data_IF_535045000467
#
_entry.id   IF_535045000467
#
_cell.length_a   1.000
_cell.length_b   1.000
_cell.length_c   1.000
_cell.angle_alpha   90.00
_cell.angle_beta   90.00
_cell.angle_gamma   90.00
#
_symmetry.space_group_name_H-M   'P 1'
#
loop_
_entity.id
_entity.type
_entity.pdbx_description
1 polymer ?
#
# COMPACT_ATOMS: atom_id res chain seq x y z
N UNK A 1 6.98 47.18 24.96
CA UNK A 1 8.47 45.91 25.37
C UNK A 1 6.95 44.87 24.59
N UNK A 2 7.22 43.85 23.88
CA UNK A 2 6.73 42.92 23.08
C UNK A 2 6.57 41.95 24.33
N UNK A 3 5.27 41.18 24.46
CA UNK A 3 5.28 40.28 25.34
C UNK A 3 5.65 39.11 24.71
N UNK A 4 7.04 38.17 25.36
CA UNK A 4 7.58 37.07 24.74
C UNK A 4 6.28 35.82 25.06
N UNK A 5 6.03 35.53 24.17
CA UNK A 5 4.54 34.42 24.51
C UNK A 5 5.56 33.05 24.18
N UNK A 6 5.93 32.55 25.56
CA UNK A 6 6.40 31.31 25.75
C UNK A 6 5.26 30.35 25.63
N UNK A 7 5.44 29.75 24.24
CA UNK A 7 4.41 28.44 24.28
C UNK A 7 5.18 27.28 24.68
N UNK A 8 4.53 26.38 25.22
CA UNK A 8 5.40 25.12 26.03
C UNK A 8 5.30 24.15 25.12
N UNK A 9 6.10 23.13 25.16
CA UNK A 9 6.72 22.23 24.31
C UNK A 9 5.45 21.37 24.00
N UNK A 10 4.49 21.17 24.62
CA UNK A 10 3.41 20.36 24.60
C UNK A 10 2.25 21.15 23.55
N UNK A 11 2.20 22.55 23.74
CA UNK A 11 1.05 23.77 22.81
C UNK A 11 2.38 23.32 21.84
N UNK A 12 3.58 23.46 21.59
CA UNK A 12 3.80 23.47 20.40
C UNK A 12 4.35 22.02 19.69
N UNK A 13 4.19 21.09 19.99
CA UNK A 13 4.10 19.42 19.28
C UNK A 13 2.76 19.26 18.92
N UNK A 14 1.86 20.16 19.34
CA UNK A 14 0.23 20.29 18.61
C UNK A 14 0.31 20.82 17.77
N UNK A 15 0.53 22.16 17.65
CA UNK A 15 0.55 22.79 16.59
C UNK A 15 1.46 22.35 15.16
N UNK A 16 2.52 21.86 15.99
CA UNK A 16 3.31 21.40 14.78
C UNK A 16 2.44 19.90 13.60
N UNK A 17 1.46 19.53 15.07
CA UNK A 17 1.25 17.79 14.11
C UNK A 17 0.10 18.15 13.25
N UNK A 18 -0.71 19.36 13.93
CA UNK A 18 -1.80 20.13 13.39
C UNK A 18 -1.42 20.88 12.05
N UNK A 19 -0.11 21.70 11.60
CA UNK A 19 0.09 22.15 10.29
C UNK A 19 0.88 20.93 9.76
N UNK A 20 1.60 19.81 10.42
CA UNK A 20 1.84 18.81 9.36
C UNK A 20 0.54 18.19 9.06
N UNK A 21 -0.45 17.45 9.75
CA UNK A 21 -2.06 17.09 8.91
C UNK A 21 -2.50 17.70 7.99
N UNK A 22 -2.01 19.13 8.01
CA UNK A 22 -2.98 20.20 7.12
C UNK A 22 -2.23 20.18 5.57
N UNK A 23 -0.66 20.27 5.64
CA UNK A 23 -0.37 19.96 4.49
C UNK A 23 -0.56 18.74 3.88
N UNK A 24 0.05 17.68 4.85
CA UNK A 24 -0.84 16.16 4.32
C UNK A 24 -1.61 16.41 3.60
N UNK A 25 -2.85 16.35 4.27
CA UNK A 25 -4.04 16.41 3.46
C UNK A 25 -4.08 17.76 2.44
N UNK A 26 -3.96 18.65 2.14
CA UNK A 26 -3.53 19.48 1.02
C UNK A 26 -2.76 19.20 -0.09
N UNK A 27 -1.62 17.98 0.00
CA UNK A 27 -0.82 17.23 -0.85
C UNK A 27 -2.12 16.58 -1.00
N UNK A 28 -2.38 15.68 -0.64
CA UNK A 28 -3.49 14.05 -0.95
C UNK A 28 -4.12 15.09 -2.05
N UNK A 29 -4.96 15.88 -1.40
CA UNK A 29 -5.83 16.58 -2.22
C UNK A 29 -5.58 16.86 -3.70
N UNK A 30 -4.48 17.74 -3.67
CA UNK A 30 -3.96 18.09 -4.91
C UNK A 30 -3.29 17.04 -5.99
N UNK A 31 -2.78 16.13 -5.54
CA UNK A 31 -2.44 14.67 -5.94
C UNK A 31 -3.91 13.72 -6.36
N UNK A 32 -4.66 13.71 -5.64
CA UNK A 32 -5.74 13.21 -6.33
C UNK A 32 -6.74 14.24 -7.52
N UNK A 33 -6.66 15.54 -7.40
CA UNK A 33 -7.12 16.42 -8.38
C UNK A 33 -6.32 16.14 -9.76
N UNK A 34 -4.72 15.97 -9.67
CA UNK A 34 -3.97 15.63 -10.83
C UNK A 34 -4.36 14.50 -11.40
N UNK A 35 -4.25 13.50 -10.53
CA UNK A 35 -4.60 12.32 -11.14
C UNK A 35 -5.92 12.04 -11.71
N UNK A 36 -7.22 12.57 -10.81
CA UNK A 36 -7.89 12.66 -11.94
C UNK A 36 -8.45 13.56 -13.37
N UNK A 37 -7.42 14.21 -13.14
CA UNK A 37 -7.55 15.07 -14.61
C UNK A 37 -6.89 14.47 -15.46
N UNK A 38 -5.68 14.48 -15.27
CA UNK A 38 -5.22 13.16 -16.18
C UNK A 38 -5.93 11.70 -16.59
N UNK A 39 -6.36 11.05 -15.94
CA UNK A 39 -6.83 9.78 -16.26
C UNK A 39 -8.03 10.02 -16.43
N UNK A 40 -8.70 11.30 -16.68
CA UNK A 40 -10.00 11.99 -17.37
C UNK A 40 -9.55 11.91 -19.18
N UNK A 41 -8.10 12.44 -18.77
CA UNK A 41 -7.67 12.95 -20.44
C UNK A 41 -7.32 11.45 -21.27
N UNK A 42 -6.63 10.74 -20.41
CA UNK A 42 -6.69 9.45 -21.26
C UNK A 42 -7.66 8.77 -21.20
N UNK A 43 -8.36 8.71 -20.58
CA UNK A 43 -10.30 7.49 -20.80
C UNK A 43 -10.65 8.58 -22.06
N UNK A 44 -10.79 9.80 -22.08
CA UNK A 44 -11.08 10.27 -23.85
C UNK A 44 -10.67 9.64 -25.00
N UNK A 45 -9.18 9.83 -24.31
CA UNK A 45 -8.37 9.56 -25.80
C UNK A 45 -8.64 8.28 -25.43
N UNK A 46 -8.72 7.19 -25.02
CA UNK A 46 -9.25 5.46 -24.89
C UNK A 46 -10.09 5.54 -25.80
N UNK A 47 -11.61 6.35 -25.40
CA UNK A 47 -12.51 6.42 -25.90
C UNK A 47 -12.70 6.49 -27.28
N UNK A 48 -11.85 7.15 -27.68
CA UNK A 48 -11.47 7.95 -29.15
C UNK A 48 -11.27 6.76 -30.12
N UNK A 49 -10.05 6.14 -28.93
CA UNK A 49 -9.13 5.09 -30.23
C UNK A 49 -9.99 3.77 -30.31
N UNK A 50 -10.53 3.82 -29.35
CA UNK A 50 -11.95 2.48 -28.91
C UNK A 50 -13.57 3.01 -29.87
N UNK A 51 -13.93 3.74 -29.84
CA UNK A 51 -15.09 4.28 -31.38
C UNK A 51 -14.56 4.15 -32.47
N UNK A 52 -13.27 4.42 -32.60
CA UNK A 52 -12.60 4.11 -34.15
C UNK A 52 -12.18 2.68 -34.51
N UNK A 53 -12.63 1.61 -33.38
CA UNK A 53 -11.67 0.18 -34.16
C UNK A 53 -10.36 -0.09 -33.98
N UNK A 54 -9.62 0.74 -33.75
CA UNK A 54 -8.35 0.39 -34.28
C UNK A 54 -8.07 -0.58 -33.45
N UNK A 55 -7.28 -1.10 -34.46
CA UNK A 55 -6.82 -2.28 -33.57
C UNK A 55 -5.01 -2.96 -33.66
N UNK A 56 -4.80 -3.50 -32.28
CA UNK A 56 -2.86 -3.25 -32.81
C UNK A 56 -2.37 -3.63 -33.94
N UNK A 57 -2.67 -4.54 -34.71
CA UNK A 57 -2.78 -4.69 -35.74
C UNK A 57 -2.68 -3.56 -37.12
N UNK A 58 -3.71 -3.79 -37.71
CA UNK A 58 -3.87 -2.53 -38.51
C UNK A 58 -4.26 -0.86 -38.17
N UNK A 59 -4.55 -0.66 -37.40
CA UNK A 59 -4.15 0.41 -36.63
C UNK A 59 -3.19 1.17 -36.06
N UNK A 60 -1.62 0.34 -35.85
CA UNK A 60 -0.43 0.40 -35.83
C UNK A 60 0.02 2.13 -36.18
N UNK A 61 -0.03 2.16 -37.20
CA UNK A 61 0.82 3.49 -38.00
C UNK A 61 -0.17 4.38 -37.62
N UNK A 62 -1.65 4.41 -37.60
CA UNK A 62 -2.18 5.64 -37.09
C UNK A 62 -1.96 6.11 -35.05
N UNK A 63 -2.13 5.28 -34.87
CA UNK A 63 -1.29 5.54 -33.13
C UNK A 63 0.05 5.49 -33.53
N UNK A 64 1.09 4.86 -34.63
CA UNK A 64 2.52 6.09 -33.81
C UNK A 64 2.63 7.28 -34.58
N UNK A 65 1.52 7.19 -35.53
CA UNK A 65 1.81 8.79 -36.27
C UNK A 65 0.75 10.00 -35.52
N UNK A 66 -0.44 9.56 -34.53
CA UNK A 66 -1.08 10.20 -33.43
C UNK A 66 -0.07 10.27 -31.86
N UNK A 67 0.89 9.53 -31.81
CA UNK A 67 1.94 9.78 -30.81
C UNK A 67 2.74 10.70 -30.92
N UNK A 68 3.47 10.86 -32.52
CA UNK A 68 4.38 12.04 -32.97
C UNK A 68 3.82 13.24 -32.53
N UNK A 69 2.68 13.20 -33.32
CA UNK A 69 1.86 14.43 -33.14
C UNK A 69 1.23 14.84 -32.03
N UNK A 70 1.27 14.07 -31.05
CA UNK A 70 0.87 14.51 -29.78
C UNK A 70 1.76 14.65 -29.26
N UNK A 71 3.04 14.02 -29.18
CA UNK A 71 4.47 14.81 -28.29
C UNK A 71 5.10 15.70 -28.70
N UNK A 72 4.51 16.51 -29.48
CA UNK A 72 5.03 17.66 -30.38
C UNK A 72 4.62 18.77 -29.48
N UNK A 73 3.28 18.33 -29.33
CA UNK A 73 2.03 19.53 -28.95
C UNK A 73 2.30 19.55 -27.72
N UNK A 74 2.63 18.61 -26.81
CA UNK A 74 2.51 18.17 -25.33
C UNK A 74 3.65 17.73 -24.83
N UNK A 75 5.26 17.68 -24.84
CA UNK A 75 6.12 17.03 -24.92
C UNK A 75 6.31 16.20 -23.42
N UNK A 76 5.69 17.10 -22.51
CA UNK A 76 5.28 16.39 -21.21
C UNK A 76 4.30 15.40 -20.38
N UNK A 77 3.57 15.12 -21.68
CA UNK A 77 2.79 14.24 -21.14
C UNK A 77 2.99 12.92 -22.16
N UNK A 78 2.83 11.65 -21.28
CA UNK A 78 3.12 10.44 -21.66
C UNK A 78 1.92 9.68 -22.71
N UNK A 79 1.96 10.21 -24.04
CA UNK A 79 1.53 9.66 -24.63
C UNK A 79 2.30 9.13 -26.24
N UNK A 80 3.42 8.39 -25.64
CA UNK A 80 3.81 7.18 -26.09
C UNK A 80 2.87 6.52 -27.27
N UNK A 81 3.16 5.30 -28.39
CA UNK A 81 2.40 4.50 -28.79
C UNK A 81 1.63 3.63 -27.58
N UNK A 82 2.66 2.71 -27.25
CA UNK A 82 2.30 1.93 -25.81
C UNK A 82 1.32 2.38 -25.16
N UNK A 83 1.40 3.65 -24.32
CA UNK A 83 0.32 4.16 -23.74
C UNK A 83 -0.87 4.71 -24.28
N UNK A 84 -0.87 4.77 -25.33
CA UNK A 84 -2.04 4.91 -26.15
C UNK A 84 -2.94 3.97 -26.14
N UNK A 85 -2.01 2.55 -26.36
CA UNK A 85 -2.81 1.68 -26.42
C UNK A 85 -2.85 0.84 -24.85
N UNK A 86 -2.65 1.65 -23.70
CA UNK A 86 -2.66 1.08 -22.57
C UNK A 86 -3.95 1.97 -22.10
N UNK A 87 -4.14 3.50 -22.41
CA UNK A 87 -5.43 4.43 -22.76
C UNK A 87 -6.93 3.51 -23.76
N UNK A 88 -6.73 3.37 -24.64
CA UNK A 88 -7.84 2.43 -24.97
C UNK A 88 -8.15 0.88 -24.51
N UNK A 89 -7.22 0.06 -23.62
CA UNK A 89 -7.34 -1.13 -22.90
C UNK A 89 -8.01 -0.88 -21.77
N UNK A 90 -7.83 0.62 -20.91
CA UNK A 90 -8.45 0.86 -19.87
C UNK A 90 -9.95 1.55 -20.04
N UNK A 91 -10.23 2.04 -21.16
CA UNK A 91 -11.88 2.34 -21.45
C UNK A 91 -12.43 1.04 -21.73
N UNK A 92 -11.49 0.46 -22.33
CA UNK A 92 -12.28 -1.51 -22.90
C UNK A 92 -12.58 -2.14 -21.44
N UNK A 93 -11.82 -2.12 -20.81
CA UNK A 93 -12.06 -2.81 -19.68
C UNK A 93 -13.13 -2.36 -18.74
N UNK A 94 -12.97 -0.88 -18.34
CA UNK A 94 -14.12 -0.90 -17.66
C UNK A 94 -14.98 0.05 -17.90
N UNK A 95 -15.28 0.37 -19.34
CA UNK A 95 -16.67 1.44 -19.53
C UNK A 95 -17.97 1.03 -19.14
N UNK A 96 -18.07 -0.48 -19.02
CA UNK A 96 -19.64 -1.05 -18.56
C UNK A 96 -19.36 -1.39 -16.99
N UNK A 97 -18.39 -1.08 -16.25
CA UNK A 97 -18.12 -1.40 -14.88
C UNK A 97 -18.72 -0.88 -13.90
N UNK A 98 -19.27 -0.94 -12.80
CA UNK A 98 -19.81 -0.08 -11.88
C UNK A 98 -19.39 1.00 -11.73
N UNK A 99 -19.99 2.18 -11.10
CA UNK A 99 -19.98 3.76 -10.79
C UNK A 99 -18.61 3.70 -10.21
N UNK A 100 -18.33 2.66 -9.35
CA UNK A 100 -17.65 2.60 -7.78
C UNK A 100 -16.25 2.34 -8.42
N UNK A 101 -16.33 1.16 -8.85
CA UNK A 101 -14.86 0.80 -9.82
C UNK A 101 -14.28 1.98 -10.56
N UNK A 102 -15.34 2.81 -11.27
CA UNK A 102 -14.95 3.62 -11.79
C UNK A 102 -14.36 5.00 -11.20
N UNK A 103 -14.62 5.56 -10.17
CA UNK A 103 -14.36 6.23 -9.40
C UNK A 103 -13.36 6.09 -8.62
N UNK A 104 -12.75 4.76 -8.15
CA UNK A 104 -12.05 4.59 -7.65
C UNK A 104 -10.89 4.60 -8.57
N UNK A 105 -10.98 4.17 -9.59
CA UNK A 105 -10.01 3.88 -11.13
C UNK A 105 -9.80 5.13 -11.26
N UNK A 106 -10.37 6.51 -11.32
CA UNK A 106 -10.20 7.76 -12.05
C UNK A 106 -8.92 8.58 -10.81
N UNK A 107 -9.15 8.33 -9.86
CA UNK A 107 -8.38 8.81 -8.57
C UNK A 107 -6.81 8.06 -8.42
N UNK A 108 -6.78 7.09 -9.06
CA UNK A 108 -5.51 6.57 -8.81
C UNK A 108 -4.60 6.94 -9.32
N UNK A 109 -3.25 7.13 -9.10
CA UNK A 109 -2.06 7.26 -10.23
C UNK A 109 -2.49 6.29 -11.27
N UNK A 110 -1.34 6.93 -12.32
CA UNK A 110 -1.60 6.17 -13.62
C UNK A 110 -0.70 4.69 -13.98
N UNK A 111 0.40 4.50 -12.92
CA UNK A 111 1.38 3.70 -12.75
C UNK A 111 0.32 2.67 -11.91
N UNK A 112 -0.84 3.30 -10.93
CA UNK A 112 -1.58 1.50 -10.48
C UNK A 112 -2.50 1.32 -11.60
N UNK A 113 -3.25 2.17 -12.28
CA UNK A 113 -4.46 1.42 -13.34
C UNK A 113 -3.47 0.51 -14.17
N UNK A 114 -2.10 0.89 -14.31
CA UNK A 114 -1.28 -0.19 -15.27
C UNK A 114 -1.12 -1.42 -14.80
N UNK A 115 -0.92 -1.18 -13.28
CA UNK A 115 -0.74 -2.63 -12.68
C UNK A 115 -2.40 -3.71 -12.71
N UNK A 116 -3.47 -2.86 -12.40
CA UNK A 116 -4.72 -3.13 -12.10
C UNK A 116 -5.00 -3.97 -13.67
N UNK A 117 -4.95 -3.13 -15.01
CA UNK A 117 -5.47 -3.57 -16.11
C UNK A 117 -4.25 -5.16 -16.62
N UNK A 118 -2.97 -5.13 -16.08
CA UNK A 118 -2.31 -6.15 -16.58
C UNK A 118 -2.81 -7.42 -15.88
N UNK A 119 -2.83 -7.69 -14.62
CA UNK A 119 -3.04 -8.57 -13.75
C UNK A 119 -5.03 -8.99 -13.90
N UNK A 120 -5.12 -10.44 -14.26
CA UNK A 120 -6.51 -10.75 -14.95
C UNK A 120 -7.33 -10.68 -13.33
N UNK A 121 -7.74 -9.35 -13.17
CA UNK A 121 -8.52 -9.39 -12.00
C UNK A 121 -10.00 -9.10 -12.43
N UNK A 122 -10.78 -10.08 -11.27
CA UNK A 122 -12.15 -10.00 -11.32
C UNK A 122 -12.19 -8.08 -10.72
N UNK A 123 -13.64 -7.46 -11.28
CA UNK A 123 -14.23 -6.03 -10.71
C UNK A 123 -13.87 -6.26 -9.75
N UNK A 124 -14.78 -6.88 -8.72
CA UNK A 124 -14.65 -6.95 -6.97
C UNK A 124 -13.13 -6.91 -6.49
N UNK A 125 -12.09 -7.51 -6.74
CA UNK A 125 -10.76 -7.29 -6.73
C UNK A 125 -9.61 -6.47 -7.26
N UNK A 126 -10.28 -5.49 -8.42
CA UNK A 126 -9.66 -4.53 -9.02
C UNK A 126 -9.90 -3.45 -8.14
N UNK A 127 -11.78 -3.27 -7.39
CA UNK A 127 -12.45 -2.57 -6.91
C UNK A 127 -11.73 -2.27 -5.08
N UNK A 128 -11.47 -3.63 -4.72
CA UNK A 128 -10.75 -3.84 -3.55
C UNK A 128 -9.68 -2.97 -3.42
N UNK A 129 -8.59 -3.43 -4.29
CA UNK A 129 -7.27 -2.94 -4.56
C UNK A 129 -6.89 -1.73 -4.53
N UNK A 130 -8.00 -1.02 -5.34
CA UNK A 130 -8.13 0.60 -5.38
C UNK A 130 -8.21 1.38 -4.60
N UNK A 131 -9.31 0.40 -3.81
CA UNK A 131 -9.91 1.24 -2.19
C UNK A 131 -9.12 1.18 -1.43
N UNK A 132 -8.03 -0.13 -1.31
CA UNK A 132 -6.96 -0.21 -0.57
C UNK A 132 -5.62 0.64 -1.06
N UNK A 133 -5.25 1.04 -2.12
CA UNK A 133 -4.40 2.03 -2.12
C UNK A 133 -4.67 3.48 -2.03
N UNK A 134 -6.14 3.69 -2.44
CA UNK A 134 -6.84 5.10 -1.83
C UNK A 134 -7.04 5.46 -0.27
N UNK A 135 -7.26 4.51 0.47
CA UNK A 135 -7.32 4.36 1.69
C UNK A 135 -5.37 4.62 2.59
N UNK A 136 -4.63 3.94 2.42
CA UNK A 136 -4.01 2.96 2.96
C UNK A 136 -2.41 3.84 2.18
N UNK A 137 -2.78 4.40 1.00
CA UNK A 137 -1.68 5.54 0.32
C UNK A 137 -0.37 4.53 -0.29
N UNK A 138 -1.30 3.15 -0.62
CA UNK A 138 0.46 2.07 -1.08
C UNK A 138 0.49 2.35 -2.58
N UNK A 139 1.88 2.70 -2.45
CA UNK A 139 2.97 2.44 -3.17
C UNK A 139 2.53 1.39 -4.62
N UNK A 140 3.04 2.02 -5.75
CA UNK A 140 2.89 0.65 -6.79
C UNK A 140 3.27 -1.02 -6.74
N UNK A 141 4.48 -0.66 -6.08
CA UNK A 141 5.37 -1.79 -5.54
C UNK A 141 4.48 -2.74 -4.27
N UNK A 142 3.40 -1.58 -3.57
CA UNK A 142 2.99 -2.10 -2.33
C UNK A 142 2.07 -2.97 -2.81
N UNK A 143 0.81 -2.42 -3.93
CA UNK A 143 -0.20 -2.63 -4.77
C UNK A 143 0.00 -4.12 -5.39
N UNK A 144 1.73 -4.00 -6.07
CA UNK A 144 1.89 -5.42 -6.35
C UNK A 144 2.18 -6.32 -5.80
N UNK A 145 2.70 -6.61 -4.72
CA UNK A 145 2.88 -7.57 -3.64
C UNK A 145 1.82 -8.09 -3.18
N UNK A 146 0.56 -7.00 -2.87
CA UNK A 146 -0.54 -7.27 -2.39
C UNK A 146 -1.33 -8.06 -3.22
N UNK A 147 -1.31 -7.80 -4.83
CA UNK A 147 -2.01 -8.69 -5.41
C UNK A 147 -1.23 -10.36 -5.42
N UNK A 148 0.00 -10.05 -5.84
CA UNK A 148 0.91 -11.47 -5.56
C UNK A 148 0.39 -12.19 -4.46
N UNK A 149 0.07 -11.51 -3.30
CA UNK A 149 -0.19 -12.37 -2.24
C UNK A 149 -1.44 -12.40 -1.85
N UNK A 150 -2.36 -12.38 -2.80
CA UNK A 150 -3.50 -12.74 -2.99
C UNK A 150 -4.37 -11.67 -1.48
N UNK A 151 -3.99 -10.80 -1.21
CA UNK A 151 -4.71 -10.36 -0.17
C UNK A 151 -6.17 -9.80 -0.17
N UNK A 152 -6.83 -9.96 -1.22
CA UNK A 152 -8.27 -10.06 -1.63
C UNK A 152 -8.97 -11.68 -0.88
N UNK A 153 -8.46 -12.56 -1.66
CA UNK A 153 -9.20 -13.86 -0.52
C UNK A 153 -8.11 -14.22 0.59
N UNK A 154 -7.24 -13.77 1.21
CA UNK A 154 -7.10 -13.62 2.56
C UNK A 154 -8.22 -12.87 3.45
N UNK A 155 -8.49 -11.64 2.91
CA UNK A 155 -9.44 -10.70 3.86
C UNK A 155 -11.06 -11.51 3.81
N UNK A 156 -11.02 -12.59 2.61
CA UNK A 156 -12.31 -13.02 2.29
C UNK A 156 -12.39 -14.32 3.40
N UNK A 157 -11.70 -14.83 3.24
CA UNK A 157 -11.30 -16.03 4.44
C UNK A 157 -11.66 -15.52 5.94
N UNK A 158 -12.40 -14.97 6.38
CA UNK A 158 -12.87 -14.72 8.13
C UNK A 158 -11.56 -16.00 8.90
N UNK A 159 -10.60 -16.26 8.73
CA UNK A 159 -10.57 -17.46 9.52
C UNK A 159 -9.74 -16.50 10.54
N UNK A 160 -10.19 -16.29 11.85
CA UNK A 160 -9.51 -15.75 12.69
C UNK A 160 -8.07 -16.97 13.08
N UNK A 161 -7.30 -16.20 13.06
CA UNK A 161 -5.91 -17.27 13.49
C UNK A 161 -5.23 -16.78 14.33
N UNK A 162 -5.89 -16.12 15.24
CA UNK A 162 -5.38 -15.65 16.51
C UNK A 162 -6.29 -15.94 17.77
N UNK A 163 -5.92 -16.11 18.89
CA UNK A 163 -6.28 -17.13 20.34
C UNK A 163 -7.01 -15.83 20.93
N UNK A 164 -6.65 -14.24 20.67
CA UNK A 164 -7.01 -13.42 21.58
C UNK A 164 -8.37 -13.87 22.57
N UNK A 165 -9.40 -14.15 22.13
CA UNK A 165 -10.98 -14.51 22.58
C UNK A 165 -11.00 -15.51 24.01
N UNK A 166 -9.84 -16.43 23.26
CA UNK A 166 -9.46 -17.38 24.42
C UNK A 166 -8.55 -17.00 25.30
N UNK A 167 -7.82 -16.00 25.34
CA UNK A 167 -6.82 -15.69 26.08
C UNK A 167 -6.97 -14.07 27.03
N UNK A 168 -7.19 -13.52 26.46
CA UNK A 168 -7.39 -11.83 26.93
C UNK A 168 -8.85 -11.25 27.38
N UNK A 169 -8.67 -10.66 28.49
CA UNK A 169 -10.49 -10.41 28.90
C UNK A 169 -11.21 -9.70 28.09
N UNK A 170 -12.31 -9.53 27.68
CA UNK A 170 -13.19 -9.64 26.64
C UNK A 170 -12.75 -7.91 25.90
N UNK A 171 -12.71 -7.10 26.86
CA UNK A 171 -12.32 -5.55 26.11
C UNK A 171 -11.25 -5.54 25.45
N UNK A 172 -10.37 -6.34 26.26
CA UNK A 172 -8.70 -6.39 25.41
C UNK A 172 -8.67 -7.23 24.52
N UNK A 173 -9.42 -8.76 24.33
CA UNK A 173 -10.04 -8.95 23.00
C UNK A 173 -10.36 -8.31 21.60
N UNK A 174 -11.46 -7.93 22.24
CA UNK A 174 -11.76 -6.74 21.23
C UNK A 174 -11.02 -5.82 20.38
N UNK A 175 -10.46 -4.85 21.36
CA UNK A 175 -9.20 -4.24 21.12
C UNK A 175 -7.86 -4.73 19.87
N UNK A 176 -7.26 -6.19 20.30
CA UNK A 176 -6.67 -6.53 19.87
C UNK A 176 -7.07 -7.09 18.20
N UNK A 177 -8.49 -8.01 18.37
CA UNK A 177 -8.78 -8.20 16.86
C UNK A 177 -9.08 -6.93 15.92
N UNK A 178 -9.51 -5.27 16.58
CA UNK A 178 -9.31 -4.40 15.68
C UNK A 178 -8.07 -3.90 15.47
N UNK A 179 -7.01 -3.89 16.42
CA UNK A 179 -5.98 -3.40 16.18
C UNK A 179 -4.36 -4.48 15.59
N UNK A 180 -4.59 -6.24 15.49
CA UNK A 180 -3.88 -6.77 14.91
C UNK A 180 -4.15 -6.83 13.59
N UNK A 181 -3.87 -6.96 12.37
CA UNK A 181 -4.42 -7.48 11.14
C UNK A 181 -3.98 -8.53 10.79
N UNK A 182 -4.83 -9.25 10.23
CA UNK A 182 -4.81 -10.63 9.69
C UNK A 182 -3.55 -10.98 8.93
N UNK A 183 -3.14 -9.85 8.12
CA UNK A 183 -1.81 -9.80 7.45
C UNK A 183 -1.24 -8.71 7.32
N UNK A 184 0.29 -8.34 7.14
CA UNK A 184 1.06 -7.09 6.86
C UNK A 184 1.37 -6.78 5.47
N UNK A 185 1.35 -5.71 4.89
CA UNK A 185 2.03 -6.06 3.37
C UNK A 185 3.83 -5.22 3.96
N UNK A 186 4.54 -6.05 3.50
CA UNK A 186 6.63 -5.95 3.89
C UNK A 186 6.11 -5.20 2.21
N UNK A 187 5.49 -5.15 1.34
CA UNK A 187 6.08 -4.13 -0.11
C UNK A 187 7.22 -3.39 -0.31
N UNK A 188 7.18 -2.43 0.84
CA UNK A 188 8.26 -1.54 1.43
C UNK A 188 9.47 -2.10 1.06
N UNK A 189 9.73 -3.43 1.46
CA UNK A 189 10.93 -4.24 1.63
C UNK A 189 11.60 -4.73 -0.06
N UNK A 190 10.69 -4.36 -1.09
CA UNK A 190 11.35 -4.87 -2.26
C UNK A 190 11.54 -6.27 -2.92
N UNK A 191 10.98 -7.13 -1.97
CA UNK A 191 11.76 -8.47 -1.91
C UNK A 191 10.52 -9.01 -2.70
N UNK A 192 11.22 -9.47 -4.02
CA UNK A 192 11.04 -9.68 -5.45
C UNK A 192 11.15 -11.05 -5.28
N UNK A 193 11.89 -12.00 -4.71
CA UNK A 193 12.61 -13.90 -4.97
C UNK A 193 12.40 -14.20 -2.91
N UNK A 194 12.34 -15.47 -3.04
CA UNK A 194 12.02 -15.88 -1.76
C UNK A 194 13.06 -15.39 -1.11
N UNK A 195 13.43 -14.97 0.43
CA UNK A 195 14.05 -14.58 0.88
C UNK A 195 14.52 -15.37 2.40
N UNK A 196 16.08 -15.69 2.54
CA UNK A 196 16.40 -16.04 3.92
C UNK A 196 15.88 -15.46 5.12
N UNK A 197 15.39 -15.79 6.26
CA UNK A 197 14.49 -15.24 7.10
C UNK A 197 15.80 -14.46 7.76
N UNK A 198 16.76 -14.74 8.59
CA UNK A 198 18.14 -13.75 8.42
C UNK A 198 17.87 -12.35 7.68
N UNK A 199 17.91 -12.30 6.37
CA UNK A 199 18.13 -11.64 5.56
C UNK A 199 16.74 -10.64 5.44
N UNK A 200 15.40 -11.55 5.91
CA UNK A 200 14.25 -10.73 5.81
C UNK A 200 14.16 -9.70 7.23
N UNK A 201 14.93 -10.25 8.50
CA UNK A 201 14.81 -9.84 9.45
C UNK A 201 16.16 -8.20 9.14
N UNK A 202 16.83 -8.50 8.42
CA UNK A 202 17.93 -7.52 8.88
C UNK A 202 17.32 -6.22 7.51
N UNK A 203 16.22 -6.54 6.52
CA UNK A 203 15.65 -5.67 5.95
C UNK A 203 14.43 -5.18 6.59
N UNK A 204 13.61 -5.54 7.42
CA UNK A 204 12.75 -5.20 8.57
C UNK A 204 13.64 -3.91 9.56
N UNK A 205 14.77 -4.68 9.97
CA UNK A 205 15.18 -4.04 10.70
C UNK A 205 16.09 -2.62 9.95
N UNK A 206 17.28 -2.57 8.79
CA UNK A 206 16.46 -1.54 7.89
C UNK A 206 15.73 -0.86 7.56
N UNK A 207 14.27 -0.90 7.66
CA UNK A 207 13.31 -0.46 7.35
C UNK A 207 11.98 -0.15 8.50
N UNK A 208 12.85 0.14 9.62
CA UNK A 208 11.97 -0.23 10.96
C UNK A 208 11.30 1.06 11.02
N UNK A 209 11.12 1.88 10.27
CA UNK A 209 10.29 3.00 10.39
C UNK A 209 8.92 2.65 9.40
N UNK A 210 8.70 2.28 8.49
CA UNK A 210 8.24 1.78 7.14
C UNK A 210 7.29 0.33 7.98
N UNK A 211 8.17 -0.36 8.56
CA UNK A 211 7.68 -1.53 9.10
C UNK A 211 6.60 -0.72 10.09
N UNK A 212 7.19 0.09 11.21
CA UNK A 212 6.15 0.55 12.40
C UNK A 212 5.17 1.32 12.19
N UNK A 213 5.08 1.79 10.81
CA UNK A 213 3.82 2.54 10.21
C UNK A 213 2.68 1.39 9.62
N UNK A 214 3.56 0.19 9.08
CA UNK A 214 2.40 -1.15 8.72
C UNK A 214 2.12 -1.74 10.07
N UNK A 215 2.41 -2.29 10.79
CA UNK A 215 1.87 -2.23 11.95
C UNK A 215 0.39 -1.71 12.54
N UNK A 216 0.71 -0.01 12.76
CA UNK A 216 -0.31 0.46 13.18
C UNK A 216 -0.01 1.31 13.62
N UNK A 217 -1.19 2.18 14.74
CA UNK A 217 -1.29 2.82 15.91
C UNK A 217 -1.12 2.04 17.10
N UNK A 218 0.21 2.54 18.42
CA UNK A 218 0.40 1.90 19.56
C UNK A 218 1.54 1.07 19.69
N UNK A 219 1.98 0.75 18.66
CA UNK A 219 3.68 -0.31 18.46
C UNK A 219 4.50 0.98 18.56
N UNK A 220 5.51 0.39 19.60
CA UNK A 220 6.47 1.17 19.91
C UNK A 220 8.01 -0.14 19.42
N UNK A 221 9.21 0.01 18.89
CA UNK A 221 10.21 -0.77 18.73
C UNK A 221 10.87 -0.53 19.64
N UNK A 222 11.45 -1.81 20.33
CA UNK A 222 12.24 -1.77 21.60
C UNK A 222 13.52 -2.31 21.63
N UNK A 223 13.91 -3.69 20.43
CA UNK A 223 14.62 -4.00 20.08
C UNK A 223 14.64 -4.87 19.03
N UNK A 224 16.11 -5.62 18.50
CA UNK A 224 16.41 -6.45 17.69
C UNK A 224 16.93 -7.64 18.60
N UNK A 225 17.28 -9.15 18.47
CA UNK A 225 18.24 -10.19 18.48
C UNK A 225 18.27 -9.80 20.13
N UNK A 226 17.14 -10.00 20.75
CA UNK A 226 17.07 -9.61 22.39
C UNK A 226 16.67 -10.40 23.13
N UNK A 227 17.62 -10.65 23.90
CA UNK A 227 17.92 -11.64 25.14
C UNK A 227 16.97 -11.51 26.07
N UNK A 228 16.36 -13.13 26.58
CA UNK A 228 15.44 -13.12 27.74
C UNK A 228 15.90 -14.33 28.06
N UNK A 229 15.79 -14.53 29.56
CA UNK A 229 16.52 -15.52 30.62
C UNK A 229 14.72 -15.58 31.58
N UNK A 230 14.58 -16.97 31.24
CA UNK A 230 13.41 -17.28 32.51
C UNK A 230 14.15 -18.99 32.61
N UNK A 231 13.70 -18.95 33.59
CA UNK A 231 14.65 -20.45 34.67
C UNK A 231 15.39 -21.09 34.21
N UNK A 232 16.75 -20.86 33.60
CA UNK A 232 17.79 -20.85 33.43
C UNK A 232 18.12 -21.63 31.60
N UNK A 233 16.82 -20.88 30.94
CA UNK A 233 16.75 -20.75 29.57
C UNK A 233 16.80 -19.67 28.53
N UNK A 234 17.91 -19.74 27.98
CA UNK A 234 18.30 -18.27 27.26
C UNK A 234 17.33 -18.36 26.29
N UNK A 235 16.35 -17.50 25.72
CA UNK A 235 15.61 -17.23 24.47
C UNK A 235 16.01 -16.11 23.70
N UNK A 236 16.54 -16.59 22.62
CA UNK A 236 16.84 -14.99 21.59
C UNK A 236 15.07 -14.41 21.18
N UNK A 237 15.21 -13.86 21.01
CA UNK A 237 14.03 -12.75 19.70
C UNK A 237 14.62 -11.86 18.99
N UNK A 238 13.89 -12.28 17.49
CA UNK A 238 14.16 -11.49 16.45
C UNK A 238 14.14 -10.20 16.92
N UNK A 239 12.83 -9.75 17.34
CA UNK A 239 12.38 -8.51 17.15
C UNK A 239 11.48 -8.51 18.16
N UNK A 240 11.39 -6.91 19.30
CA UNK A 240 10.96 -6.51 20.11
C UNK A 240 10.08 -5.64 20.06
N UNK A 241 8.65 -5.74 20.51
CA UNK A 241 8.01 -4.56 20.36
C UNK A 241 7.07 -4.40 21.39
N UNK A 242 6.60 -3.18 21.83
CA UNK A 242 5.25 -3.25 23.04
C UNK A 242 4.32 -2.13 22.27
N UNK A 243 2.92 -2.57 22.58
CA UNK A 243 1.73 -2.25 22.47
C UNK A 243 1.29 -1.47 23.50
N UNK A 244 1.04 0.18 22.82
CA UNK A 244 1.05 1.11 24.23
C UNK A 244 -0.74 0.44 24.89
N UNK A 245 -1.41 0.25 23.89
CA UNK A 245 -2.96 0.25 23.88
C UNK A 245 -3.38 -0.73 24.95
N UNK A 246 -2.36 -1.67 24.78
CA UNK A 246 -2.86 -3.13 25.21
C UNK A 246 -2.02 -3.51 26.23
N UNK A 247 -0.89 -2.49 26.73
CA UNK A 247 0.29 -2.56 28.09
C UNK A 247 0.91 -4.08 27.87
N UNK A 248 1.33 -4.42 26.57
CA UNK A 248 2.24 -5.78 26.22
C UNK A 248 3.46 -6.05 25.57
N UNK A 249 3.94 -6.49 26.01
CA UNK A 249 5.14 -6.89 25.06
C UNK A 249 4.65 -7.83 23.06
N UNK A 250 5.38 -7.92 22.14
CA UNK A 250 5.07 -8.60 20.84
C UNK A 250 6.47 -9.14 20.84
N UNK A 251 6.88 -10.04 20.33
CA UNK A 251 7.80 -10.39 19.86
C UNK A 251 7.49 -11.52 18.82
N UNK A 252 8.88 -11.63 17.64
CA UNK A 252 8.81 -12.24 16.71
C UNK A 252 9.95 -13.36 17.34
N UNK A 253 9.52 -14.33 16.79
CA UNK A 253 11.29 -15.55 17.27
C UNK A 253 11.36 -16.33 15.92
N UNK A 254 12.46 -17.61 16.00
CA UNK A 254 12.20 -18.23 14.90
C UNK A 254 11.28 -19.30 14.50
N UNK A 255 11.18 -20.03 13.35
CA UNK A 255 10.43 -20.73 13.47
C UNK A 255 10.93 -22.04 14.02
N UNK A 256 10.21 -23.18 14.59
CA UNK A 256 10.51 -24.37 14.97
C UNK A 256 11.27 -25.14 13.99
N UNK A 257 10.65 -25.31 12.68
CA UNK A 257 11.81 -25.80 11.73
C UNK A 257 13.06 -25.05 11.42
N UNK A 258 13.39 -23.72 11.58
CA UNK A 258 14.79 -23.47 11.32
C UNK A 258 15.64 -23.55 12.80
N UNK A 259 15.16 -24.05 13.42
CA UNK A 259 16.18 -24.42 14.77
C UNK A 259 16.73 -25.52 15.11
N UNK A 260 16.27 -27.11 14.01
CA UNK A 260 16.21 -28.02 13.95
C UNK A 260 17.78 -27.92 12.45
N UNK A 261 17.85 -26.78 11.29
CA UNK A 261 18.87 -26.82 10.64
C UNK A 261 20.09 -26.14 11.22
N UNK A 262 20.02 -26.06 12.40
CA UNK A 262 21.22 -25.18 13.24
C UNK A 262 22.31 -25.73 14.28
N UNK A 263 21.93 -27.70 14.13
CA UNK A 263 22.84 -28.43 14.93
C UNK A 263 23.61 -29.27 14.03
#
# INVERSE_FOLDING_TARGET
MAKEIRINDNEYAQILQQAVSEIQTARTTVARQVNTTVNSVYWNIGKLLFDRNLESGYGSGVVKRLSVDLKEQFPDMGLSPRNLWNMKRLYERYYQEDTKLLQAVAVLPWGHNLLLLDKSLSANEALFYAEECLQKGWSRDMLLNAIKMNTYAARQTKIKTNNFDAVLPMAHADYANEVFKSSYNLGFLRITEPVKELELEKRLVSKIKSFILELGKGFSFIGNQYRLENKNKEYAVDMLFFHRGLSCLLYTSPSPRDRQKSR
#
